data_IF_233024742329
#
_entry.id   IF_233024742329
#
_cell.length_a   1.000
_cell.length_b   1.000
_cell.length_c   1.000
_cell.angle_alpha   90.00
_cell.angle_beta   90.00
_cell.angle_gamma   90.00
#
_symmetry.space_group_name_H-M   'P 1'
#
loop_
_entity.id
_entity.type
_entity.pdbx_description
1 polymer ?
#
# COMPACT_ATOMS: atom_id res chain seq x y z
N UNK A 1 6.33 -15.70 -13.92
CA UNK A 1 5.53 -15.42 -12.57
C UNK A 1 5.49 -14.23 -11.87
N UNK A 2 4.58 -12.89 -11.92
CA UNK A 2 4.41 -12.09 -11.21
C UNK A 2 5.01 -12.23 -9.80
N UNK A 3 5.82 -11.67 -9.42
CA UNK A 3 6.61 -11.54 -7.78
C UNK A 3 5.28 -10.61 -7.01
N UNK A 4 5.01 -11.63 -5.93
CA UNK A 4 4.01 -11.16 -4.63
C UNK A 4 4.27 -9.59 -4.29
N UNK A 5 3.40 -8.49 -4.22
CA UNK A 5 3.78 -7.54 -3.85
C UNK A 5 3.38 -7.29 -2.66
N UNK A 6 4.17 -7.23 -1.27
CA UNK A 6 3.82 -7.00 -0.10
C UNK A 6 3.56 -5.31 0.54
N UNK A 7 2.77 -4.87 1.25
CA UNK A 7 2.75 -3.78 1.75
C UNK A 7 2.78 -4.20 3.18
N UNK A 8 3.09 -3.25 3.85
CA UNK A 8 3.62 -3.39 5.56
C UNK A 8 2.72 -1.47 6.38
N UNK A 9 1.74 -2.70 7.42
CA UNK A 9 0.86 -1.11 8.02
C UNK A 9 2.06 -0.25 8.76
N UNK A 10 2.12 1.02 7.76
CA UNK A 10 3.16 2.23 8.63
C UNK A 10 2.63 2.75 9.80
N UNK A 11 1.07 2.51 10.71
CA UNK A 11 0.96 2.31 11.69
C UNK A 11 2.21 2.15 12.84
N UNK A 12 2.98 2.60 13.67
CA UNK A 12 4.11 1.93 14.58
C UNK A 12 3.11 1.16 15.60
N UNK A 13 1.97 1.04 15.88
CA UNK A 13 1.12 -0.18 16.93
C UNK A 13 1.23 -1.11 16.22
N UNK A 14 1.07 -1.11 14.95
CA UNK A 14 0.05 -2.18 13.63
C UNK A 14 1.02 -2.88 13.13
N UNK A 15 2.31 -2.57 12.73
CA UNK A 15 3.56 -3.06 11.77
C UNK A 15 2.89 -4.27 10.71
N UNK A 16 1.12 -4.66 10.60
CA UNK A 16 1.18 -5.89 10.14
C UNK A 16 1.71 -5.86 8.48
N UNK A 17 1.57 -7.11 8.25
CA UNK A 17 2.38 -7.37 6.25
C UNK A 17 0.86 -7.70 5.74
N UNK A 18 1.00 -7.02 4.62
CA UNK A 18 -0.39 -7.71 3.54
C UNK A 18 0.52 -7.86 2.30
N UNK A 19 -0.14 -8.83 1.87
CA UNK A 19 -0.01 -9.02 -0.05
C UNK A 19 -0.80 -8.17 -0.93
N UNK A 20 -0.83 -7.63 -1.99
CA UNK A 20 -1.28 -6.69 -2.61
C UNK A 20 -2.59 -7.50 -2.86
N UNK A 21 -2.54 -8.29 -2.93
CA UNK A 21 -3.95 -9.33 -3.50
C UNK A 21 -5.06 -9.26 -2.33
N UNK A 22 -4.76 -8.59 -1.02
CA UNK A 22 -5.40 -9.07 0.33
C UNK A 22 -6.01 -7.80 0.63
N UNK A 23 -5.46 -7.06 0.15
CA UNK A 23 -5.85 -5.44 0.67
C UNK A 23 -6.62 -4.64 -0.21
N UNK A 24 -7.92 -3.86 -0.50
CA UNK A 24 -8.11 -2.97 -1.29
C UNK A 24 -7.54 -1.62 -1.41
N UNK A 25 -6.89 -1.42 -2.53
CA UNK A 25 -6.38 0.11 -2.69
C UNK A 25 -7.37 1.18 -3.50
N UNK A 26 -7.73 2.08 -2.99
CA UNK A 26 -8.55 3.37 -3.24
C UNK A 26 -7.94 4.54 -3.37
N UNK A 27 -8.37 5.13 -3.96
CA UNK A 27 -8.06 6.53 -4.32
C UNK A 27 -8.88 7.68 -3.82
N UNK A 28 -8.18 8.51 -1.96
CA UNK A 28 -9.24 9.39 -1.73
C UNK A 28 -8.94 11.15 -1.86
N UNK A 29 -8.24 11.17 -3.31
CA UNK A 29 -7.80 12.35 -3.49
C UNK A 29 -6.79 12.75 -3.13
N UNK A 30 -5.77 12.19 -2.23
CA UNK A 30 -4.43 12.27 -2.17
C UNK A 30 -3.57 11.41 -2.55
N UNK A 31 -4.18 10.42 -3.25
CA UNK A 31 -3.48 9.69 -4.33
C UNK A 31 -3.90 7.94 -4.22
N UNK A 32 -3.24 6.98 -4.72
CA UNK A 32 -3.94 5.70 -4.33
C UNK A 32 -3.36 5.32 -2.90
N UNK A 33 -3.80 4.75 -1.74
CA UNK A 33 -3.44 4.36 -0.62
C UNK A 33 -4.46 2.86 -0.44
N UNK A 34 -3.98 2.52 1.00
CA UNK A 34 -4.89 1.18 1.21
C UNK A 34 -5.16 1.39 2.73
N UNK A 35 -6.40 1.10 2.98
CA UNK A 35 -6.58 1.21 4.52
C UNK A 35 -6.05 -0.46 5.88
N UNK A 36 -5.39 -0.26 6.16
CA UNK A 36 -5.14 -1.39 7.02
C UNK A 36 -6.39 -2.17 7.19
N UNK A 37 -6.66 -3.79 7.69
CA UNK A 37 -7.75 -4.46 7.95
C UNK A 37 -8.16 -4.32 9.46
N UNK A 38 -6.74 -4.31 9.86
CA UNK A 38 -6.97 -4.35 11.45
C UNK A 38 -6.60 -2.81 11.99
N UNK A 39 -6.55 -2.08 11.99
CA UNK A 39 -6.13 -0.59 12.82
C UNK A 39 -6.89 0.65 11.39
N UNK A 40 -7.46 0.39 10.33
CA UNK A 40 -7.84 1.16 9.85
C UNK A 40 -7.11 2.22 9.19
N UNK A 41 -5.80 2.38 9.80
CA UNK A 41 -4.78 3.40 9.30
C UNK A 41 -4.25 3.31 7.49
N UNK A 42 -4.33 4.61 7.25
CA UNK A 42 -3.83 4.82 6.04
C UNK A 42 -2.88 4.62 5.62
N UNK A 43 -2.03 3.86 4.50
CA UNK A 43 -0.89 3.54 4.09
C UNK A 43 -0.79 4.14 2.41
N UNK A 44 -0.37 5.30 1.84
CA UNK A 44 0.18 5.79 0.84
C UNK A 44 0.85 5.03 0.15
N UNK A 45 0.22 4.81 -1.29
CA UNK A 45 1.30 3.92 -1.98
C UNK A 45 1.29 4.71 -3.12
N UNK A 46 2.18 4.76 -4.22
CA UNK A 46 2.28 4.94 -5.71
C UNK A 46 1.63 4.10 -6.91
N UNK A 47 1.10 4.70 -7.55
CA UNK A 47 0.79 4.13 -8.72
C UNK A 47 2.30 4.58 -9.62
N UNK A 48 2.41 3.69 -10.65
CA UNK A 48 3.64 3.16 -11.57
C UNK A 48 3.30 2.48 -12.32
N UNK A 49 2.97 2.95 -13.82
CA UNK A 49 3.07 2.30 -15.00
C UNK A 49 4.32 1.22 -15.33
N UNK A 50 4.14 -0.05 -15.29
CA UNK A 50 4.84 -0.98 -16.00
C UNK A 50 4.30 -1.41 -17.07
N UNK A 51 5.17 -1.58 -18.09
CA UNK A 51 5.14 -2.21 -19.52
C UNK A 51 3.11 -2.24 -19.49
N UNK A 52 2.13 -1.27 -19.80
CA UNK A 52 1.03 -0.81 -19.46
C UNK A 52 0.49 -0.99 -18.61
N UNK A 53 1.11 -2.44 -17.26
CA UNK A 53 0.16 -1.95 -16.18
C UNK A 53 0.86 -1.15 -15.42
N UNK A 54 -0.74 -0.54 -14.78
CA UNK A 54 -0.29 0.20 -13.31
C UNK A 54 0.20 -1.13 -12.09
N UNK A 55 0.90 -0.55 -11.90
CA UNK A 55 1.80 -1.38 -10.35
C UNK A 55 1.66 -0.52 -9.12
N UNK A 56 1.20 -0.75 -7.88
CA UNK A 56 1.17 0.34 -7.22
C UNK A 56 2.36 -0.38 -5.75
N UNK A 57 3.26 0.59 -5.71
CA UNK A 57 4.83 0.39 -4.59
C UNK A 57 4.17 1.33 -3.53
N UNK A 58 4.29 0.80 -2.05
CA UNK A 58 4.48 1.28 -0.98
C UNK A 58 5.18 2.80 -0.97
N UNK A 59 4.81 3.82 -0.70
CA UNK A 59 5.77 4.59 -0.12
C UNK A 59 5.83 4.17 1.45
N UNK A 60 6.82 4.35 1.79
CA UNK A 60 7.96 4.61 3.07
C UNK A 60 7.57 5.83 3.69
N UNK A 61 7.07 6.38 4.14
CA UNK A 61 6.95 7.49 5.06
C UNK A 61 8.02 7.47 6.20
N UNK A 62 9.20 7.78 5.84
CA UNK A 62 10.21 8.38 6.55
C UNK A 62 9.42 8.89 7.71
N UNK A 63 9.51 8.33 8.90
CA UNK A 63 8.84 9.38 10.05
C UNK A 63 9.70 10.71 9.87
N UNK A 64 9.45 11.79 9.84
CA UNK A 64 10.42 12.76 10.58
C UNK A 64 10.31 12.84 12.02
#
# INVERSE_FOLDING_TARGET
>A
MKKPIYYTCQNQSCGTRWESTEVVVVNEGQGPLFRCPICGARNALAAREEDGVTVYRQRRTTGS
#
